data_IF_949054986648
#
_entry.id   IF_949054986648
#
_cell.length_a   1.000
_cell.length_b   1.000
_cell.length_c   1.000
_cell.angle_alpha   90.00
_cell.angle_beta   90.00
_cell.angle_gamma   90.00
#
_symmetry.space_group_name_H-M   'P 1'
#
loop_
_entity.id
_entity.type
_entity.pdbx_description
1 polymer ?
#
# COMPACT_ATOMS: atom_id res chain seq x y z
N UNK A 1 3.59 -1.06 -16.26
CA UNK A 1 2.68 -0.14 -16.84
C UNK A 1 2.78 1.22 -15.32
N UNK A 2 3.95 2.65 -15.65
CA UNK A 2 3.33 3.41 -14.29
C UNK A 2 2.90 4.32 -14.84
N UNK A 3 2.14 4.92 -13.76
CA UNK A 3 1.48 6.38 -13.89
C UNK A 3 1.64 7.32 -12.68
N UNK A 4 1.50 8.34 -13.74
CA UNK A 4 1.60 9.58 -12.65
C UNK A 4 0.09 10.64 -13.10
N UNK A 5 -0.43 10.79 -12.01
CA UNK A 5 -1.41 11.28 -11.80
C UNK A 5 -1.63 12.44 -10.77
N UNK A 6 -2.56 13.56 -11.08
CA UNK A 6 -3.03 14.43 -10.24
C UNK A 6 -4.06 13.67 -9.09
N UNK A 7 -4.90 12.75 -9.28
CA UNK A 7 -6.14 12.62 -8.73
C UNK A 7 -6.32 10.90 -9.17
N UNK A 8 -6.72 10.18 -8.48
CA UNK A 8 -6.94 8.97 -9.11
C UNK A 8 -8.60 8.57 -9.64
N UNK A 9 -9.19 9.85 -9.70
CA UNK A 9 -10.13 10.04 -10.98
C UNK A 9 -9.86 10.23 -12.31
N UNK A 10 -8.21 9.85 -12.33
CA UNK A 10 -7.64 10.25 -13.72
C UNK A 10 -7.25 8.75 -13.93
N UNK A 11 -7.33 7.79 -13.27
CA UNK A 11 -7.15 6.53 -14.26
C UNK A 11 -8.38 6.19 -14.47
N UNK A 12 -7.97 5.46 -15.78
CA UNK A 12 -9.12 5.12 -16.47
C UNK A 12 -9.77 3.49 -16.13
N UNK A 13 -11.04 3.84 -16.24
CA UNK A 13 -11.90 2.62 -15.69
C UNK A 13 -11.55 1.45 -16.38
N UNK A 14 -11.28 1.92 -17.48
CA UNK A 14 -11.19 0.19 -18.66
C UNK A 14 -9.89 -0.44 -18.60
N UNK A 15 -9.02 0.47 -17.72
CA UNK A 15 -7.42 0.10 -17.46
C UNK A 15 -7.70 -0.96 -16.44
N UNK A 16 -8.63 -2.29 -16.79
CA UNK A 16 -8.03 -3.41 -15.65
C UNK A 16 -6.74 -4.21 -15.59
N UNK A 17 -6.25 -3.90 -14.30
CA UNK A 17 -5.10 -4.94 -13.85
C UNK A 17 -5.40 -5.83 -12.59
N UNK A 18 -4.17 -6.57 -12.71
CA UNK A 18 -4.34 -7.45 -11.88
C UNK A 18 -4.04 -7.18 -10.45
N UNK A 19 -2.88 -5.94 -10.24
CA UNK A 19 -2.20 -5.36 -9.33
C UNK A 19 -2.04 -4.08 -9.42
N UNK A 20 -2.23 -3.01 -8.49
CA UNK A 20 -2.82 -1.33 -8.21
C UNK A 20 -2.22 -1.09 -7.17
N UNK A 21 -0.49 -0.80 -7.64
CA UNK A 21 0.61 -0.68 -6.54
C UNK A 21 0.43 0.93 -6.84
N UNK A 22 0.53 1.65 -5.49
CA UNK A 22 0.54 2.85 -4.76
C UNK A 22 1.88 3.13 -4.26
N UNK A 23 2.88 4.41 -4.90
CA UNK A 23 4.14 4.74 -3.92
C UNK A 23 3.58 6.21 -3.49
N UNK A 24 3.69 5.91 -1.82
CA UNK A 24 2.82 7.21 -0.96
C UNK A 24 4.39 7.40 -0.24
N UNK A 25 4.74 9.11 -0.84
CA UNK A 25 5.41 10.06 -0.14
C UNK A 25 5.05 11.31 -0.14
N UNK A 26 5.11 12.07 0.96
CA UNK A 26 4.89 13.62 1.05
C UNK A 26 6.22 14.36 0.43
N UNK A 27 7.01 13.44 0.37
CA UNK A 27 8.29 13.84 -0.42
C UNK A 27 9.08 15.19 0.47
N UNK A 28 9.47 14.78 1.79
CA UNK A 28 10.18 15.11 2.98
C UNK A 28 11.29 14.61 2.68
N UNK A 29 12.13 14.50 1.97
CA UNK A 29 13.70 13.99 1.09
C UNK A 29 14.22 12.60 2.41
N UNK A 30 13.13 11.75 2.62
CA UNK A 30 13.93 11.00 3.52
C UNK A 30 14.41 9.66 2.84
N UNK A 31 15.71 9.26 3.27
CA UNK A 31 16.56 8.19 2.15
C UNK A 31 15.60 7.34 1.81
N UNK A 32 14.26 6.87 2.72
CA UNK A 32 14.13 5.51 2.20
C UNK A 32 12.76 5.83 1.28
N UNK A 33 12.10 7.39 1.14
CA UNK A 33 11.27 7.63 0.15
C UNK A 33 11.97 8.23 -1.77
N UNK A 34 12.98 8.49 -0.97
CA UNK A 34 14.00 8.67 -2.41
C UNK A 34 14.44 7.69 -2.85
N UNK A 35 14.41 6.27 -2.46
CA UNK A 35 14.98 5.18 -2.85
C UNK A 35 14.15 4.41 -3.52
N UNK A 36 12.66 4.64 -3.33
CA UNK A 36 11.37 4.52 -3.44
C UNK A 36 11.03 5.26 -4.83
N UNK A 37 11.69 6.41 -5.32
CA UNK A 37 10.82 6.90 -5.95
C UNK A 37 12.12 6.88 -6.83
N UNK A 38 13.64 6.57 -6.56
CA UNK A 38 14.23 6.20 -8.04
C UNK A 38 14.06 5.07 -8.41
N UNK A 39 13.19 4.11 -7.67
CA UNK A 39 12.90 2.70 -7.96
C UNK A 39 12.14 2.89 -9.26
N UNK A 40 11.06 3.93 -9.24
CA UNK A 40 9.93 4.12 -10.43
C UNK A 40 9.84 3.96 -11.61
N UNK A 41 10.56 4.33 -12.30
CA UNK A 41 10.99 3.50 -13.77
C UNK A 41 11.46 2.18 -13.78
N UNK A 42 12.39 1.37 -12.71
CA UNK A 42 12.41 -0.10 -12.78
C UNK A 42 11.32 -0.58 -12.33
N UNK A 43 10.17 -0.10 -11.63
CA UNK A 43 9.25 -0.94 -11.13
C UNK A 43 7.92 -0.88 -12.31
N UNK A 44 7.81 0.28 -12.79
CA UNK A 44 6.70 0.72 -14.34
C UNK A 44 7.01 -0.36 -14.94
N UNK A 45 8.52 -0.66 -15.52
CA UNK A 45 8.94 -1.37 -16.47
C UNK A 45 8.31 -2.92 -15.89
N UNK A 46 8.41 -3.69 -14.69
CA UNK A 46 8.08 -4.71 -14.26
C UNK A 46 6.63 -4.89 -14.19
N UNK A 47 6.39 -3.65 -13.82
CA UNK A 47 4.47 -3.79 -13.70
C UNK A 47 3.79 -3.80 -15.29
N UNK A 48 4.70 -3.69 -16.34
CA UNK A 48 4.25 -3.24 -17.63
C UNK A 48 4.13 -5.02 -18.17
N UNK A 49 5.10 -5.65 -17.59
CA UNK A 49 5.17 -7.35 -17.68
C UNK A 49 4.34 -8.14 -17.11
N UNK A 50 3.93 -7.39 -16.30
CA UNK A 50 3.20 -8.59 -15.07
C UNK A 50 1.31 -8.13 -14.83
N UNK A 51 0.87 -6.99 -15.80
CA UNK A 51 -0.56 -7.15 -15.72
C UNK A 51 -0.61 -6.21 -14.60
N UNK A 52 0.27 -5.01 -14.33
CA UNK A 52 0.19 -4.34 -13.40
C UNK A 52 0.37 -3.03 -13.74
N UNK A 53 0.03 -2.11 -12.50
CA UNK A 53 0.12 -0.46 -13.06
C UNK A 53 0.93 -0.13 -11.44
N UNK A 54 2.27 0.55 -11.31
CA UNK A 54 2.68 1.27 -10.05
C UNK A 54 2.50 3.17 -10.61
N UNK A 55 2.00 3.56 -9.86
CA UNK A 55 0.80 5.07 -9.66
C UNK A 55 1.64 5.99 -8.54
N UNK A 56 2.05 6.93 -8.82
CA UNK A 56 2.23 7.88 -8.06
C UNK A 56 1.89 9.46 -8.25
N UNK A 57 1.77 10.36 -7.17
CA UNK A 57 1.03 11.53 -7.27
C UNK A 57 2.41 12.37 -7.89
N UNK A 58 1.55 13.42 -9.02
CA UNK A 58 2.47 14.02 -10.13
C UNK A 58 3.49 15.38 -9.20
N UNK A 59 2.75 15.89 -8.26
CA UNK A 59 3.22 16.91 -7.07
C UNK A 59 2.31 16.64 -5.71
N UNK A 60 2.96 16.82 -4.65
CA UNK A 60 3.07 16.96 -3.53
C UNK A 60 1.31 17.72 -3.50
N UNK A 61 0.53 17.44 -3.87
CA UNK A 61 -1.21 17.40 -3.79
C UNK A 61 -1.49 16.62 -3.27
N UNK A 62 -1.95 16.20 -2.16
CA UNK A 62 -2.93 15.34 -1.39
C UNK A 62 -2.96 14.04 -1.92
N UNK A 63 -2.18 13.52 -2.68
CA UNK A 63 -2.45 12.32 -3.32
C UNK A 63 -2.53 10.82 -2.17
N UNK A 64 -1.74 11.21 -1.39
CA UNK A 64 -1.83 10.24 -0.03
C UNK A 64 -2.90 9.96 0.17
N UNK A 65 -3.58 11.42 0.60
CA UNK A 65 -4.69 11.87 1.34
C UNK A 65 -5.84 10.92 0.83
N UNK A 66 -5.86 11.78 -0.80
CA UNK A 66 -6.76 10.65 -1.82
C UNK A 66 -6.66 9.31 -1.37
N UNK A 67 -5.71 8.36 -1.91
CA UNK A 67 -5.34 7.18 -1.73
C UNK A 67 -6.00 7.11 -0.32
N UNK A 68 -5.57 7.13 0.57
CA UNK A 68 -6.13 6.93 2.26
C UNK A 68 -7.60 7.04 2.30
N UNK A 69 -8.17 7.79 1.71
CA UNK A 69 -9.87 8.47 1.60
C UNK A 69 -10.21 6.86 1.11
N UNK A 70 -10.14 6.84 -0.23
CA UNK A 70 -10.86 6.47 -1.06
C UNK A 70 -10.46 4.75 -0.91
N UNK A 71 -9.19 4.27 -0.31
CA UNK A 71 -9.48 2.75 0.27
C UNK A 71 -9.58 2.81 1.97
N UNK A 72 -10.53 3.99 2.36
CA UNK A 72 -10.80 3.85 3.30
C UNK A 72 -9.74 4.08 4.88
N UNK A 73 -8.20 4.13 4.46
CA UNK A 73 -7.42 4.02 5.45
C UNK A 73 -7.28 5.35 6.25
N UNK A 74 -8.60 5.43 7.21
CA UNK A 74 -8.72 6.72 8.10
C UNK A 74 -7.83 6.56 9.28
N UNK A 75 -7.21 7.64 9.70
CA UNK A 75 -6.50 7.78 10.70
C UNK A 75 -5.49 9.19 10.59
N UNK A 76 -6.06 9.73 12.28
CA UNK A 76 -4.86 11.17 11.88
C UNK A 76 -3.17 10.79 12.05
N UNK A 77 -2.52 9.59 12.11
CA UNK A 77 -1.24 9.39 11.73
C UNK A 77 -0.78 8.56 10.67
N UNK A 78 -1.81 8.78 9.46
CA UNK A 78 -1.19 8.27 8.04
C UNK A 78 0.16 9.08 7.67
N UNK A 79 0.50 10.13 7.85
CA UNK A 79 2.02 10.81 7.91
C UNK A 79 3.15 9.94 8.47
N UNK A 80 2.58 9.18 9.86
CA UNK A 80 3.66 8.12 9.78
C UNK A 80 4.06 7.00 9.59
N UNK A 81 3.02 6.55 8.65
CA UNK A 81 3.21 5.30 8.05
C UNK A 81 4.23 4.97 7.10
N UNK A 82 4.21 6.92 6.32
CA UNK A 82 5.12 7.56 5.29
C UNK A 82 6.55 7.45 5.32
N UNK A 83 7.49 7.06 4.45
CA UNK A 83 7.21 6.75 2.82
C UNK A 83 6.46 5.08 3.24
N UNK A 84 5.41 5.06 2.30
CA UNK A 84 5.10 3.18 2.19
C UNK A 84 4.45 3.20 0.60
N UNK A 85 4.40 1.93 0.72
CA UNK A 85 3.60 1.36 -0.72
C UNK A 85 2.54 0.71 -0.45
N UNK A 86 1.57 0.80 -0.79
CA UNK A 86 -0.21 0.31 -0.98
C UNK A 86 -0.40 -0.62 -2.20
N UNK A 87 -0.92 -2.18 -2.42
CA UNK A 87 -0.87 -2.72 -3.16
C UNK A 87 -2.32 -3.33 -2.59
N UNK A 88 -3.53 -2.92 -4.02
CA UNK A 88 -4.53 -3.67 -4.24
C UNK A 88 -4.80 -4.29 -4.99
N UNK A 89 -5.82 -5.82 -5.53
CA UNK A 89 -6.04 -6.37 -6.55
C UNK A 89 -7.49 -5.57 -7.44
N UNK A 90 -7.84 -4.32 -6.74
CA UNK A 90 -9.12 -3.79 -7.21
C UNK A 90 -8.71 -2.36 -7.57
N UNK A 91 -9.31 -1.70 -9.04
CA UNK A 91 -9.38 -0.51 -9.08
C UNK A 91 -9.74 0.18 -8.27
N UNK A 92 -8.62 1.22 -8.04
CA UNK A 92 -9.37 2.09 -7.18
C UNK A 92 -10.61 3.21 -7.09
N UNK A 93 -11.55 3.13 -8.33
CA UNK A 93 -13.23 3.63 -8.24
C UNK A 93 -13.87 2.42 -7.87
N UNK A 94 -14.06 1.14 -7.62
CA UNK A 94 -14.16 0.11 -6.93
C UNK A 94 -14.56 0.68 -5.37
N UNK A 95 -13.48 1.12 -4.44
CA UNK A 95 -13.28 1.37 -3.44
C UNK A 95 -14.13 2.79 -2.92
N UNK A 96 -14.20 3.82 -3.91
CA UNK A 96 -14.90 5.11 -3.87
C UNK A 96 -16.53 5.17 -3.61
N UNK A 97 -17.09 3.87 -4.93
CA UNK A 97 -18.47 3.56 -5.36
C UNK A 97 -19.07 2.49 -3.63
N UNK A 98 -18.11 1.94 -3.33
CA UNK A 98 -18.54 1.02 -2.41
C UNK A 98 -19.16 1.57 -1.03
N UNK A 99 -18.92 2.54 -1.03
CA UNK A 99 -19.06 4.32 0.38
C UNK A 99 -20.80 3.82 0.62
N UNK A 100 -21.76 3.28 -0.83
CA UNK A 100 -23.24 3.89 -0.57
C UNK A 100 -23.92 2.59 -0.83
N UNK A 101 -23.66 1.32 -0.79
CA UNK A 101 -23.90 0.28 -1.24
C UNK A 101 -23.71 -1.05 -0.66
N UNK A 102 -24.36 -1.42 0.05
CA UNK A 102 -24.18 -2.56 1.43
C UNK A 102 -24.46 -3.65 0.14
N UNK A 103 -24.54 -3.87 -0.49
CA UNK A 103 -24.71 -4.74 -1.41
C UNK A 103 -23.41 -5.51 -2.43
N UNK A 104 -22.87 -3.99 -2.41
CA UNK A 104 -21.10 -4.66 -3.12
C UNK A 104 -20.35 -5.19 -2.23
N UNK A 105 -20.64 -5.00 -0.60
CA UNK A 105 -19.30 -5.13 0.12
C UNK A 105 -19.62 -6.92 0.48
N UNK A 106 -20.26 -7.60 -0.02
CA UNK A 106 -20.39 -9.17 -0.26
C UNK A 106 -19.35 -9.70 -1.24
N UNK A 107 -18.65 -9.17 -2.03
CA UNK A 107 -17.58 -9.42 -2.76
C UNK A 107 -16.72 -9.85 -2.47
N UNK A 108 -16.54 -11.05 -1.43
CA UNK A 108 -15.21 -11.65 -0.77
C UNK A 108 -13.90 -11.68 -1.81
N UNK A 109 -12.76 -10.52 -1.68
CA UNK A 109 -11.95 -10.53 -2.61
C UNK A 109 -11.22 -9.48 -2.35
N UNK A 110 -11.62 -8.23 -2.09
CA UNK A 110 -10.90 -6.86 -1.95
C UNK A 110 -9.78 -7.19 -0.53
N UNK A 111 -8.19 -7.50 -1.04
CA UNK A 111 -7.72 -7.29 0.03
C UNK A 111 -6.44 -6.39 -0.96
N UNK A 112 -6.06 -5.55 0.32
CA UNK A 112 -4.96 -4.74 0.46
C UNK A 112 -4.09 -4.35 1.17
N UNK A 113 -2.66 -4.31 1.07
CA UNK A 113 -1.41 -4.45 2.04
C UNK A 113 -0.86 -3.20 1.66
N UNK A 114 -0.72 -2.42 2.69
CA UNK A 114 -0.14 -1.62 3.19
C UNK A 114 1.25 -2.05 3.67
N UNK A 115 2.29 -1.15 2.99
CA UNK A 115 4.04 -1.81 3.98
C UNK A 115 4.52 -0.28 3.90
N UNK A 116 4.34 0.34 5.43
CA UNK A 116 4.95 1.13 5.76
C UNK A 116 6.55 1.15 5.47
N UNK A 117 7.31 1.65 4.41
CA UNK A 117 9.07 1.28 4.79
C UNK A 117 9.88 1.41 5.60
N UNK A 118 9.41 2.44 6.34
CA UNK A 118 10.26 2.87 8.10
C UNK A 118 10.57 1.81 9.42
N UNK A 119 9.18 0.49 8.90
CA UNK A 119 8.90 -1.00 9.40
C UNK A 119 10.05 -1.96 9.07
N UNK A 120 10.06 -2.03 8.04
CA UNK A 120 10.81 -3.11 7.17
C UNK A 120 12.27 -3.24 6.43
N UNK A 121 12.32 -1.38 6.34
CA UNK A 121 13.91 -1.25 5.58
C UNK A 121 14.36 -0.11 6.57
N UNK A 122 15.64 -0.71 7.02
CA UNK A 122 16.59 0.48 7.42
C UNK A 122 17.49 1.15 6.51
N UNK A 123 18.17 0.59 5.51
CA UNK A 123 18.17 1.33 4.32
C UNK A 123 17.79 1.22 2.74
N UNK A 124 18.10 1.80 2.12
CA UNK A 124 17.86 1.66 0.88
C UNK A 124 18.57 0.97 -0.13
N UNK A 125 18.81 -0.26 0.28
CA UNK A 125 19.02 -1.82 -0.20
C UNK A 125 18.06 -2.44 0.41
N UNK A 126 17.70 -2.15 1.79
CA UNK A 126 16.05 -2.78 1.46
C UNK A 126 15.19 -2.41 1.48
N UNK A 127 15.01 -1.25 0.56
CA UNK A 127 13.97 -0.45 -0.43
C UNK A 127 13.98 -1.76 -1.48
N UNK A 128 14.99 -1.58 -2.00
CA UNK A 128 15.31 -2.25 -3.37
C UNK A 128 15.03 -4.46 -3.72
N UNK A 129 15.54 -4.45 -2.40
CA UNK A 129 15.57 -5.80 -1.89
C UNK A 129 13.74 -5.99 -1.93
N UNK A 130 12.99 -5.01 -0.86
CA UNK A 130 11.30 -5.22 -0.76
C UNK A 130 10.48 -5.24 -2.11
N UNK A 131 11.07 -4.50 -3.07
CA UNK A 131 11.01 -3.79 -4.58
C UNK A 131 10.69 -5.43 -5.50
N UNK A 132 12.11 -6.29 -4.97
CA UNK A 132 12.16 -7.71 -5.96
C UNK A 132 11.86 -8.48 -5.46
N UNK A 133 11.57 -8.68 -4.50
CA UNK A 133 10.25 -9.60 -3.22
C UNK A 133 9.11 -9.43 -3.93
N UNK A 134 8.44 -8.57 -3.86
CA UNK A 134 6.86 -8.02 -4.08
C UNK A 134 6.60 -8.61 -5.53
N UNK A 135 7.43 -8.09 -6.57
CA UNK A 135 7.56 -8.10 -8.23
C UNK A 135 7.58 -10.02 -8.57
N UNK A 136 8.34 -10.30 -7.53
CA UNK A 136 8.31 -12.21 -7.48
C UNK A 136 7.44 -12.73 -7.40
N UNK A 137 6.43 -12.16 -6.22
CA UNK A 137 4.98 -12.65 -6.31
C UNK A 137 4.27 -11.75 -7.03
N UNK A 138 4.15 -10.56 -7.65
CA UNK A 138 3.72 -10.20 -9.05
C UNK A 138 4.02 -11.16 -10.02
N UNK A 139 5.03 -11.33 -10.76
CA UNK A 139 5.14 -12.23 -11.36
C UNK A 139 5.21 -13.68 -11.25
N UNK A 140 4.56 -14.46 -10.35
CA UNK A 140 3.90 -15.77 -10.19
C UNK A 140 2.50 -15.69 -9.73
N UNK A 141 1.95 -14.05 -10.08
CA UNK A 141 0.76 -14.31 -10.25
C UNK A 141 -0.13 -14.44 -8.98
N UNK A 142 0.59 -14.29 -7.71
CA UNK A 142 -0.27 -14.78 -6.77
C UNK A 142 -1.00 -14.06 -6.04
N UNK A 143 -2.31 -14.72 -5.45
CA UNK A 143 -3.61 -13.50 -4.65
C UNK A 143 -2.41 -12.88 -3.54
N UNK A 144 -2.77 -11.38 -3.19
CA UNK A 144 -2.40 -11.29 -2.55
C UNK A 144 -2.24 -11.63 -0.83
N UNK A 145 -2.98 -12.60 -0.30
CA UNK A 145 -2.89 -13.31 0.64
C UNK A 145 -1.58 -14.23 0.86
N UNK A 146 -1.21 -14.59 -0.42
CA UNK A 146 -0.13 -15.60 -0.55
C UNK A 146 1.42 -14.82 -0.79
N UNK A 147 1.32 -13.67 -0.66
CA UNK A 147 2.92 -12.95 -0.74
C UNK A 147 3.64 -12.70 0.41
N UNK A 148 4.89 -13.22 -0.02
CA UNK A 148 5.84 -13.18 1.46
C UNK A 148 5.63 -12.11 1.89
N UNK A 149 5.26 -10.82 1.91
CA UNK A 149 5.40 -9.81 2.79
C UNK A 149 4.44 -9.81 4.10
N UNK A 150 3.31 -10.60 3.37
CA UNK A 150 2.12 -10.98 4.53
C UNK A 150 2.42 -11.72 5.47
N UNK A 151 3.45 -12.76 5.03
CA UNK A 151 3.72 -13.89 6.27
C UNK A 151 5.04 -13.23 7.00
N UNK A 152 6.15 -12.29 6.45
CA UNK A 152 7.14 -11.89 6.93
C UNK A 152 6.48 -10.73 8.45
N UNK A 153 5.21 -9.67 7.99
CA UNK A 153 4.30 -8.78 8.91
C UNK A 153 3.35 -10.11 9.97
N UNK A 154 3.03 -10.89 9.74
CA UNK A 154 2.67 -11.51 10.56
C UNK A 154 3.88 -12.50 11.72
N UNK A 155 5.01 -12.76 11.30
CA UNK A 155 6.16 -13.46 12.39
C UNK A 155 6.21 -11.94 12.94
N UNK A 156 6.80 -10.82 12.32
CA UNK A 156 7.49 -9.91 12.82
C UNK A 156 6.50 -9.03 13.40
N UNK A 157 5.09 -8.50 13.72
CA UNK A 157 4.44 -7.52 14.34
C UNK A 157 3.31 -8.31 14.93
N UNK A 158 3.37 -9.35 15.11
CA UNK A 158 2.10 -10.39 15.48
C UNK A 158 0.66 -10.43 14.83
N UNK A 159 0.25 -10.90 15.14
CA UNK A 159 -1.35 -11.33 14.15
C UNK A 159 -2.02 -10.33 14.00
N UNK A 160 -2.34 -9.59 15.04
CA UNK A 160 -3.22 -8.34 15.20
C UNK A 160 -3.14 -7.30 14.35
N UNK A 161 -1.47 -6.63 14.16
CA UNK A 161 -1.05 -5.61 13.56
C UNK A 161 -0.96 -6.13 12.11
N UNK A 162 -0.41 -7.27 11.57
CA UNK A 162 -0.22 -7.62 10.09
C UNK A 162 -1.56 -7.85 10.29
N UNK A 163 -2.80 -8.40 10.25
CA UNK A 163 -4.61 -7.78 10.16
C UNK A 163 -4.70 -6.35 9.84
N UNK A 164 -4.19 -5.59 10.54
CA UNK A 164 -4.61 -4.33 10.53
C UNK A 164 -4.00 -3.52 8.99
N UNK A 165 -2.77 -4.32 8.65
CA UNK A 165 -1.60 -3.50 7.19
C UNK A 165 -2.16 -4.72 6.62
N UNK A 166 -2.81 -5.70 6.74
CA UNK A 166 -3.92 -6.48 5.70
C UNK A 166 -5.56 -6.20 5.52
N UNK A 167 -5.40 -5.49 5.05
CA UNK A 167 -7.16 -4.83 4.64
C UNK A 167 -8.03 -5.79 4.08
N UNK A 168 -9.08 -5.80 4.42
CA UNK A 168 -10.11 -6.45 4.13
C UNK A 168 -11.15 -5.58 4.30
N UNK A 169 -11.79 -5.07 3.59
CA UNK A 169 -12.56 -4.23 3.27
C UNK A 169 -14.35 -4.52 4.08
N UNK A 170 -14.55 -5.56 4.46
CA UNK A 170 -15.61 -6.38 5.17
C UNK A 170 -15.89 -5.82 6.59
N UNK A 171 -14.79 -4.75 7.28
CA UNK A 171 -14.63 -4.91 8.83
C UNK A 171 -16.01 -3.09 8.82
N UNK A 172 -17.30 -3.31 8.47
CA UNK A 172 -18.49 -2.61 8.64
C UNK A 172 -17.61 -1.44 9.48
N UNK A 173 -17.37 -0.26 9.77
CA UNK A 173 -17.39 0.91 10.75
C UNK A 173 -16.01 0.78 11.65
N UNK A 174 -15.47 0.12 11.45
CA UNK A 174 -14.46 0.20 12.67
C UNK A 174 -13.16 0.55 12.24
N UNK A 175 -12.82 1.84 11.42
CA UNK A 175 -11.91 2.45 11.47
C UNK A 175 -10.38 1.57 11.92
N UNK A 176 -9.78 1.14 11.03
CA UNK A 176 -8.29 0.54 11.60
C UNK A 176 -8.05 2.11 12.70
N UNK A 177 -7.33 0.87 13.79
CA UNK A 177 -7.41 1.62 14.89
C UNK A 177 -5.65 2.01 14.76
N UNK A 178 -5.50 2.93 14.10
CA UNK A 178 -4.15 3.22 13.58
C UNK A 178 -2.95 3.63 14.86
N UNK A 179 -3.88 4.69 15.54
CA UNK A 179 -3.40 4.39 17.04
C UNK A 179 -2.66 3.04 17.75
N UNK A 180 -3.55 2.56 17.91
CA UNK A 180 -2.38 0.75 18.72
C UNK A 180 -1.58 0.36 17.74
N UNK A 181 -1.34 0.70 16.35
CA UNK A 181 -0.37 0.43 15.34
C UNK A 181 0.45 1.30 15.85
N UNK A 182 0.60 2.40 15.91
CA UNK A 182 1.88 3.29 16.17
C UNK A 182 2.21 3.09 17.46
N UNK A 183 1.53 2.98 18.46
CA UNK A 183 1.69 3.04 20.20
C UNK A 183 3.00 1.79 19.80
N UNK A 184 2.21 0.51 19.48
CA UNK A 184 3.05 -0.39 19.23
C UNK A 184 4.45 -0.70 18.62
N UNK A 185 4.24 0.48 17.42
CA UNK A 185 5.68 0.58 16.48
C UNK A 185 6.62 1.37 17.02
N UNK A 186 6.24 2.37 17.82
CA UNK A 186 6.98 3.33 19.08
C UNK A 186 7.41 2.51 20.21
N UNK A 187 6.98 1.45 20.64
CA UNK A 187 7.36 0.72 21.73
C UNK A 187 7.85 -0.45 21.55
N UNK A 188 8.14 -0.92 19.89
CA UNK A 188 9.58 -1.52 19.63
C UNK A 188 10.48 -1.15 19.32
N UNK A 189 10.25 0.42 18.91
CA UNK A 189 12.01 1.54 18.74
C UNK A 189 12.52 1.15 19.82
N UNK A 190 11.99 1.82 20.85
CA UNK A 190 12.35 1.88 22.58
C UNK A 190 13.22 0.64 22.99
N UNK A 191 12.64 -0.25 22.61
CA UNK A 191 13.11 -1.87 23.07
C UNK A 191 14.87 -2.24 22.11
N UNK A 192 15.01 -1.50 21.26
CA UNK A 192 16.15 -1.53 20.57
C UNK A 192 17.55 -0.39 20.75
N UNK A 193 17.52 0.15 21.63
CA UNK A 193 18.13 1.23 22.52
C UNK A 193 18.42 0.42 23.27
#
# INVERSE_FOLDING_TARGET
MGLWVQSLNNIPIEAHREYYIYLLDYGWHEQLGQALMDNYEKMASLAADNNAVVIRGTHRVHFEDEVFSWHHINGEDAEKLLPAILITNRHPHLFKESYGNQKTRTESGLKMILIPLKNFCSTTTDVVTLIERLFADIRSHKDLKDFRIQREMKKGFGRAIADALILEPNFAGVGLNFSKLIDFLKNKVRIRK
#
